data_IF_972006735130
#
_entry.id   IF_972006735130
#
_cell.length_a   1.000
_cell.length_b   1.000
_cell.length_c   1.000
_cell.angle_alpha   90.00
_cell.angle_beta   90.00
_cell.angle_gamma   90.00
#
_symmetry.space_group_name_H-M   'P 1'
#
loop_
_entity.id
_entity.type
_entity.pdbx_description
1 polymer ?
#
# COMPACT_ATOMS: atom_id res chain seq x y z
N UNK A 1 -24.56 35.56 -18.99
CA UNK A 1 -23.08 34.97 -18.06
C UNK A 1 -23.02 34.17 -17.14
N UNK A 2 -24.01 34.22 -15.89
CA UNK A 2 -23.52 33.14 -15.12
C UNK A 2 -23.90 31.40 -15.62
N UNK A 3 -24.50 31.52 -16.77
CA UNK A 3 -24.97 29.96 -17.08
C UNK A 3 -23.50 29.56 -17.81
N UNK A 4 -22.91 30.45 -18.31
CA UNK A 4 -21.82 30.36 -19.11
C UNK A 4 -20.55 29.95 -18.04
N UNK A 5 -20.09 31.06 -16.50
CA UNK A 5 -19.75 30.05 -15.42
C UNK A 5 -20.25 28.63 -15.07
N UNK A 6 -21.11 28.70 -15.10
CA UNK A 6 -21.82 27.36 -14.71
C UNK A 6 -21.11 25.89 -15.00
N UNK A 7 -21.49 26.53 -16.46
CA UNK A 7 -20.71 25.43 -17.78
C UNK A 7 -19.57 25.10 -17.71
N UNK A 8 -18.85 26.20 -17.72
CA UNK A 8 -17.43 26.58 -17.00
C UNK A 8 -16.84 25.49 -16.25
N UNK A 9 -17.01 26.03 -14.63
CA UNK A 9 -16.87 24.92 -13.85
C UNK A 9 -17.71 23.42 -13.57
N UNK A 10 -18.35 23.31 -14.00
CA UNK A 10 -18.74 21.44 -14.73
C UNK A 10 -18.09 20.94 -15.71
N UNK A 11 -17.35 21.50 -16.81
CA UNK A 11 -16.88 21.18 -17.78
C UNK A 11 -15.33 20.78 -16.40
N UNK A 12 -14.72 21.56 -15.89
CA UNK A 12 -13.69 21.45 -15.00
C UNK A 12 -13.94 20.81 -13.96
N UNK A 13 -14.90 20.39 -13.61
CA UNK A 13 -15.38 19.37 -12.22
C UNK A 13 -15.46 17.42 -13.16
N UNK A 14 -15.94 17.92 -14.23
CA UNK A 14 -16.12 16.16 -15.44
C UNK A 14 -14.88 15.84 -15.48
N UNK A 15 -13.59 16.75 -16.20
CA UNK A 15 -12.16 16.62 -16.09
C UNK A 15 -11.66 15.74 -14.76
N UNK A 16 -11.61 16.26 -13.52
CA UNK A 16 -11.25 15.65 -12.38
C UNK A 16 -12.05 14.89 -11.49
N UNK A 17 -13.29 14.31 -11.73
CA UNK A 17 -14.11 13.62 -10.80
C UNK A 17 -14.71 12.58 -11.78
N UNK A 18 -14.95 11.31 -11.04
CA UNK A 18 -15.66 9.63 -11.59
C UNK A 18 -17.16 10.57 -11.98
N UNK A 19 -17.40 9.58 -12.87
CA UNK A 19 -19.16 10.11 -13.54
C UNK A 19 -20.03 9.90 -12.31
N UNK A 20 -20.29 9.09 -11.60
CA UNK A 20 -21.28 8.92 -10.45
C UNK A 20 -21.25 10.41 -9.23
N UNK A 21 -19.90 10.89 -9.37
CA UNK A 21 -19.80 11.82 -8.15
C UNK A 21 -20.11 13.39 -8.96
N UNK A 22 -20.14 13.45 -10.21
CA UNK A 22 -20.06 14.39 -11.09
C UNK A 22 -21.77 14.44 -11.06
N UNK A 23 -22.69 13.58 -11.44
CA UNK A 23 -24.01 13.30 -11.35
C UNK A 23 -24.81 13.91 -10.24
N UNK A 24 -23.93 13.65 -8.68
CA UNK A 24 -24.85 13.86 -7.34
C UNK A 24 -24.60 15.32 -7.40
N UNK A 25 -23.60 16.10 -7.99
CA UNK A 25 -22.92 17.48 -7.73
C UNK A 25 -24.05 18.00 -8.97
N UNK A 26 -24.24 17.80 -9.66
CA UNK A 26 -24.79 18.51 -10.99
C UNK A 26 -26.83 18.10 -10.43
N UNK A 27 -26.93 17.76 -9.82
CA UNK A 27 -28.41 17.60 -9.39
C UNK A 27 -28.72 18.32 -8.33
N UNK A 28 -27.53 18.11 -7.14
CA UNK A 28 -27.29 19.28 -6.28
C UNK A 28 -27.61 20.53 -6.39
N UNK A 29 -26.18 20.98 -7.80
CA UNK A 29 -26.31 22.06 -8.23
C UNK A 29 -27.81 22.58 -9.02
N UNK A 30 -28.55 22.18 -9.86
CA UNK A 30 -29.62 21.84 -10.23
C UNK A 30 -31.08 22.21 -9.67
N UNK A 31 -31.30 21.39 -8.71
CA UNK A 31 -31.85 21.81 -7.63
C UNK A 31 -32.04 23.19 -6.53
N UNK A 32 -30.88 23.74 -6.60
CA UNK A 32 -30.36 24.80 -5.82
C UNK A 32 -30.97 25.71 -6.73
N UNK A 33 -30.79 25.82 -7.98
CA UNK A 33 -31.26 26.60 -8.69
C UNK A 33 -32.61 26.61 -8.96
N UNK A 34 -33.41 25.38 -9.31
CA UNK A 34 -34.87 25.14 -9.06
C UNK A 34 -35.34 25.99 -8.12
N UNK A 35 -35.13 25.64 -6.85
CA UNK A 35 -35.23 26.31 -5.51
C UNK A 35 -35.22 27.75 -5.40
N UNK A 36 -34.37 28.24 -5.92
CA UNK A 36 -34.17 29.49 -5.67
C UNK A 36 -34.96 30.06 -6.39
N UNK A 37 -35.22 29.89 -7.26
CA UNK A 37 -36.01 30.39 -8.99
C UNK A 37 -37.84 30.17 -8.41
N UNK A 38 -38.15 29.18 -8.02
CA UNK A 38 -39.28 28.40 -7.00
C UNK A 38 -39.74 29.76 -5.99
N UNK A 39 -38.56 30.30 -5.09
CA UNK A 39 -38.73 31.40 -4.15
C UNK A 39 -38.65 32.47 -4.01
N UNK A 40 -37.91 32.92 -5.27
CA UNK A 40 -37.76 34.28 -5.89
C UNK A 40 -39.20 34.47 -6.88
N UNK A 41 -40.08 33.56 -7.58
CA UNK A 41 -41.32 33.68 -7.83
C UNK A 41 -42.62 33.34 -7.09
N UNK A 42 -42.21 32.92 -5.73
CA UNK A 42 -43.12 32.95 -4.41
C UNK A 42 -43.34 34.26 -3.84
N UNK A 43 -41.88 34.92 -3.61
CA UNK A 43 -41.68 36.24 -2.91
C UNK A 43 -42.01 37.66 -4.02
N UNK A 44 -42.38 37.13 -5.39
CA UNK A 44 -43.01 38.22 -6.58
C UNK A 44 -44.76 38.08 -5.93
N UNK A 45 -44.85 37.20 -6.00
CA UNK A 45 -46.20 36.82 -6.30
C UNK A 45 -47.23 36.98 -4.68
N UNK A 46 -46.14 37.35 -3.53
CA UNK A 46 -46.90 37.33 -2.34
C UNK A 46 -46.78 38.69 -2.27
N UNK A 47 -46.01 39.36 -3.15
CA UNK A 47 -45.79 40.94 -3.11
C UNK A 47 -47.05 42.05 -3.76
N UNK A 48 -47.34 41.17 -4.45
CA UNK A 48 -48.43 41.82 -5.60
C UNK A 48 -49.78 41.67 -4.94
N UNK A 49 -49.90 40.94 -3.73
CA UNK A 49 -50.95 40.64 -3.01
C UNK A 49 -51.63 40.84 -1.65
N UNK A 50 -50.70 42.55 -1.30
CA UNK A 50 -50.59 42.77 -0.20
C UNK A 50 -50.96 44.85 -0.53
N UNK A 51 -51.62 44.68 -1.45
CA UNK A 51 -51.78 46.33 -1.27
C UNK A 51 -53.32 46.92 -1.12
N UNK A 52 -53.68 46.06 0.38
CA UNK A 52 -55.24 46.44 0.77
C UNK A 52 -55.81 46.21 2.08
N UNK A 53 -54.35 45.84 2.84
CA UNK A 53 -55.08 45.83 4.46
C UNK A 53 -53.66 45.74 5.06
N UNK A 54 -53.80 46.59 6.25
CA UNK A 54 -52.47 46.17 7.39
C UNK A 54 -52.32 45.36 7.95
N UNK A 55 -51.24 44.15 7.77
CA UNK A 55 -51.11 43.33 8.51
C UNK A 55 -49.70 43.56 9.90
N UNK A 56 -49.58 43.30 10.61
CA UNK A 56 -48.84 43.57 11.84
C UNK A 56 -47.25 42.83 11.26
N UNK A 57 -46.20 43.67 11.79
CA UNK A 57 -45.10 43.36 11.55
C UNK A 57 -44.19 42.17 11.55
N UNK A 58 -44.77 41.54 12.74
CA UNK A 58 -44.57 40.51 13.35
C UNK A 58 -44.98 38.87 12.25
N UNK A 59 -46.22 39.36 11.41
CA UNK A 59 -46.49 38.29 9.99
C UNK A 59 -45.47 38.47 9.55
N UNK A 60 -44.87 39.62 8.80
CA UNK A 60 -43.52 39.71 8.39
C UNK A 60 -42.44 39.07 8.53
N UNK A 61 -42.55 39.56 9.68
CA UNK A 61 -41.01 38.59 9.89
C UNK A 61 -40.98 37.21 9.58
N UNK A 62 -42.05 37.01 10.17
CA UNK A 62 -42.11 34.97 10.55
C UNK A 62 -42.41 35.05 8.66
N UNK A 63 -42.87 35.80 7.63
CA UNK A 63 -42.97 34.96 6.52
C UNK A 63 -41.64 34.88 5.91
N UNK A 64 -40.81 35.88 6.24
CA UNK A 64 -39.62 36.04 5.58
C UNK A 64 -38.56 34.87 6.28
N UNK A 65 -38.66 34.92 7.73
CA UNK A 65 -37.92 33.30 7.97
C UNK A 65 -38.64 32.22 7.54
N UNK A 66 -39.94 32.01 7.23
CA UNK A 66 -40.49 31.01 6.59
C UNK A 66 -39.83 30.41 5.33
N UNK A 67 -39.70 32.24 4.60
CA UNK A 67 -38.88 32.18 2.89
C UNK A 67 -37.47 31.87 2.94
N UNK A 68 -36.48 32.15 4.15
CA UNK A 68 -35.31 31.87 3.69
C UNK A 68 -34.84 30.46 4.95
N UNK A 69 -35.99 29.70 5.02
CA UNK A 69 -35.78 28.92 5.69
C UNK A 69 -35.15 27.75 4.33
N UNK A 70 -35.62 27.51 3.69
CA UNK A 70 -35.25 26.60 2.02
C UNK A 70 -34.01 27.14 1.54
N UNK A 71 -33.83 28.56 1.23
CA UNK A 71 -32.12 28.20 1.30
C UNK A 71 -31.33 28.54 1.57
N UNK A 72 -31.60 28.48 3.27
CA UNK A 72 -30.71 28.12 4.25
C UNK A 72 -30.63 26.97 4.37
N UNK A 73 -31.81 26.03 4.00
CA UNK A 73 -31.48 24.69 4.26
C UNK A 73 -30.56 23.92 2.84
N UNK A 74 -30.86 24.38 1.82
CA UNK A 74 -30.00 24.02 0.37
C UNK A 74 -28.94 24.52 0.48
N UNK A 75 -28.48 25.70 0.90
CA UNK A 75 -26.86 26.15 1.49
C UNK A 75 -26.31 25.39 2.83
N UNK A 76 -26.78 24.41 3.70
CA UNK A 76 -26.17 23.79 4.35
C UNK A 76 -26.46 22.28 4.28
N UNK A 77 -27.02 21.59 2.96
CA UNK A 77 -26.70 21.19 1.89
C UNK A 77 -25.79 20.58 0.85
N UNK A 78 -25.46 22.22 0.52
CA UNK A 78 -24.76 22.13 -0.51
C UNK A 78 -22.98 22.33 0.29
N UNK A 79 -23.24 22.87 1.64
CA UNK A 79 -22.09 22.91 2.39
C UNK A 79 -21.45 21.09 3.08
N UNK A 80 -22.34 20.42 2.85
CA UNK A 80 -22.76 18.99 3.23
C UNK A 80 -21.85 17.90 2.12
N UNK A 81 -22.67 18.32 0.92
CA UNK A 81 -22.32 17.66 -0.30
C UNK A 81 -20.41 17.93 -0.59
N UNK A 82 -20.52 19.48 -0.53
CA UNK A 82 -18.23 19.81 -0.55
C UNK A 82 -17.93 18.94 0.20
N UNK A 83 -18.42 19.33 1.35
CA UNK A 83 -17.54 18.64 2.63
C UNK A 83 -17.25 17.04 2.39
N UNK A 84 -17.78 16.04 2.02
CA UNK A 84 -18.23 14.71 1.39
C UNK A 84 -16.85 14.77 0.27
N UNK A 85 -17.35 15.40 -0.68
CA UNK A 85 -16.41 15.61 -1.73
C UNK A 85 -15.11 15.53 -1.51
N UNK A 86 -14.85 16.66 -0.86
CA UNK A 86 -13.43 16.60 -0.17
C UNK A 86 -12.59 16.13 0.53
N UNK A 87 -13.47 15.48 1.70
CA UNK A 87 -13.17 14.34 2.58
C UNK A 87 -13.00 13.06 1.16
N UNK A 88 -13.75 12.71 0.74
CA UNK A 88 -13.16 11.98 -0.54
C UNK A 88 -12.25 11.84 -1.65
N UNK A 89 -11.68 13.50 -1.56
CA UNK A 89 -10.84 13.77 -2.30
C UNK A 89 -9.55 13.87 -1.76
N UNK A 90 -9.56 14.19 -0.40
CA UNK A 90 -8.76 14.14 0.72
C UNK A 90 -8.00 12.77 0.69
N UNK A 91 -9.00 11.34 0.58
CA UNK A 91 -8.62 9.73 0.91
C UNK A 91 -8.06 9.14 -0.04
N UNK A 92 -8.78 9.98 -1.62
CA UNK A 92 -8.27 9.46 -2.77
C UNK A 92 -6.71 10.18 -2.77
N UNK A 93 -6.42 11.35 -2.53
CA UNK A 93 -5.40 11.72 -2.66
C UNK A 93 -4.22 11.05 -1.92
N UNK A 94 -4.19 10.49 -0.55
CA UNK A 94 -3.71 10.30 0.23
C UNK A 94 -3.22 9.06 -0.60
N UNK A 95 -4.10 8.18 -0.85
CA UNK A 95 -4.21 6.80 -1.76
C UNK A 95 -3.23 6.84 -2.75
N UNK A 96 -3.09 7.62 -3.43
CA UNK A 96 -2.71 8.02 -4.44
C UNK A 96 -1.05 8.46 -4.38
N UNK A 97 -0.81 9.19 -3.34
CA UNK A 97 0.37 9.40 -3.00
C UNK A 97 1.28 8.19 -2.16
N UNK A 98 -0.06 7.47 -1.21
CA UNK A 98 0.57 6.31 -0.72
C UNK A 98 1.40 5.31 -1.86
N UNK A 99 0.87 5.16 -2.71
CA UNK A 99 1.08 3.70 -3.96
C UNK A 99 2.17 4.49 -4.24
N UNK A 100 2.42 6.25 -5.00
CA UNK A 100 3.53 6.46 -5.58
C UNK A 100 4.89 6.46 -5.03
N UNK A 101 5.01 6.76 -3.33
CA UNK A 101 5.86 6.76 -2.26
C UNK A 101 5.76 4.91 -2.58
N UNK A 102 4.66 4.03 -1.67
CA UNK A 102 5.58 2.72 -1.85
C UNK A 102 6.09 2.40 -3.51
N UNK A 103 5.59 2.19 -4.76
CA UNK A 103 6.86 2.37 -6.02
C UNK A 103 7.80 2.33 -5.77
N UNK A 104 8.27 4.12 -5.22
CA UNK A 104 9.67 4.70 -4.96
C UNK A 104 10.44 3.90 -4.03
N UNK A 105 10.07 3.77 -3.41
CA UNK A 105 10.70 3.12 -1.83
C UNK A 105 11.53 1.43 -2.32
N UNK A 106 10.51 1.00 -3.43
CA UNK A 106 11.17 -0.44 -3.70
C UNK A 106 12.28 -0.21 -4.98
N UNK A 107 11.83 0.83 -5.52
CA UNK A 107 12.87 0.73 -7.02
C UNK A 107 14.06 1.53 -5.56
N UNK A 108 14.15 2.27 -4.69
CA UNK A 108 15.02 3.05 -4.52
C UNK A 108 15.62 1.65 -3.55
N UNK A 109 15.45 0.78 -2.97
CA UNK A 109 15.88 -0.38 -2.12
C UNK A 109 16.33 -1.33 -3.30
N UNK A 110 15.72 -1.63 -4.44
CA UNK A 110 16.63 -2.37 -5.52
C UNK A 110 18.05 -1.84 -5.84
N UNK A 111 17.58 -0.82 -5.85
CA UNK A 111 18.98 0.17 -6.66
C UNK A 111 20.39 0.90 -5.36
N UNK A 112 19.79 0.24 -4.20
CA UNK A 112 20.50 0.56 -3.21
C UNK A 112 20.83 2.01 -2.99
N UNK A 113 20.02 2.95 -3.50
CA UNK A 113 20.12 4.40 -3.08
C UNK A 113 20.10 4.90 -1.93
N UNK A 114 21.02 4.64 -0.91
CA UNK A 114 20.65 4.65 0.21
C UNK A 114 20.22 6.48 0.83
N UNK A 115 21.03 6.86 0.44
CA UNK A 115 20.77 8.53 1.15
C UNK A 115 19.17 8.76 0.77
N UNK A 116 18.46 8.60 -0.91
CA UNK A 116 17.59 8.87 -1.32
C UNK A 116 16.61 7.84 -0.07
N UNK A 117 17.19 6.83 -0.29
CA UNK A 117 15.97 5.89 0.68
C UNK A 117 15.97 5.98 2.21
N UNK A 118 16.95 6.60 3.10
CA UNK A 118 16.86 7.06 4.22
C UNK A 118 15.96 8.85 4.09
N UNK A 119 16.16 9.36 3.34
CA UNK A 119 15.46 10.74 3.02
C UNK A 119 13.92 10.15 2.68
N UNK A 120 13.55 9.13 1.91
CA UNK A 120 12.24 9.20 2.05
C UNK A 120 11.68 8.28 3.03
N UNK A 121 12.67 7.51 3.92
CA UNK A 121 11.81 6.83 5.21
C UNK A 121 12.04 7.80 6.34
N UNK A 122 12.62 8.49 6.52
CA UNK A 122 12.02 10.17 7.43
C UNK A 122 11.20 10.87 7.12
N UNK A 123 10.71 10.64 5.94
CA UNK A 123 9.56 12.16 5.67
C UNK A 123 7.96 11.60 5.12
N UNK A 124 8.03 10.07 5.02
CA UNK A 124 7.24 9.40 4.64
C UNK A 124 6.18 8.55 5.93
N UNK A 125 5.10 8.63 6.27
CA UNK A 125 4.46 7.30 6.68
C UNK A 125 4.92 6.06 7.34
N UNK A 126 5.37 5.78 8.23
CA UNK A 126 5.99 4.10 9.15
C UNK A 126 5.53 3.07 8.38
N UNK A 127 4.10 2.97 7.98
CA UNK A 127 3.41 1.83 7.40
C UNK A 127 3.88 1.62 6.05
N UNK A 128 4.55 2.87 5.32
CA UNK A 128 4.81 2.28 3.77
C UNK A 128 6.06 1.06 3.78
N UNK A 129 6.51 1.15 4.92
CA UNK A 129 8.01 0.02 4.83
C UNK A 129 7.56 -1.47 4.87
N UNK A 130 6.05 -1.68 5.05
CA UNK A 130 5.58 -3.04 5.12
C UNK A 130 4.69 -3.22 4.15
N UNK A 131 4.40 -2.02 2.94
CA UNK A 131 3.68 -2.27 1.60
C UNK A 131 3.91 -2.59 0.84
N UNK A 132 2.89 -4.24 0.31
CA UNK A 132 3.43 -5.07 -0.44
C UNK A 132 3.11 -4.66 -1.65
N UNK A 133 3.59 -4.93 -3.08
CA UNK A 133 3.09 -5.00 -4.22
C UNK A 133 1.93 -6.17 -4.38
N UNK A 134 1.39 -5.89 -5.98
CA UNK A 134 0.82 -7.22 -6.84
C UNK A 134 0.81 -8.71 -6.49
N UNK A 135 2.26 -9.36 -5.93
CA UNK A 135 2.77 -10.51 -5.62
C UNK A 135 3.13 -10.29 -4.28
N UNK A 136 2.63 -9.71 -3.32
CA UNK A 136 3.71 -9.78 -1.74
C UNK A 136 4.73 -9.46 -1.42
N UNK A 137 5.71 -8.60 -2.43
CA UNK A 137 6.64 -8.13 -2.23
C UNK A 137 6.92 -6.56 -1.50
N UNK A 138 7.50 -6.59 -0.59
CA UNK A 138 7.61 -5.61 0.36
C UNK A 138 9.08 -4.27 -0.10
N UNK A 139 9.66 -3.23 0.25
CA UNK A 139 10.85 -3.23 0.10
C UNK A 139 11.69 -4.13 0.54
N UNK A 140 11.69 -4.90 1.56
CA UNK A 140 12.93 -5.63 1.92
C UNK A 140 13.07 -6.78 0.89
N UNK A 141 11.83 -7.05 -0.04
CA UNK A 141 12.39 -7.99 -0.77
C UNK A 141 13.29 -7.72 -1.93
N UNK A 142 12.99 -6.45 -2.47
CA UNK A 142 13.21 -5.88 -3.48
C UNK A 142 15.31 -5.55 -3.01
N UNK A 143 15.22 -5.01 -1.57
CA UNK A 143 16.47 -4.52 -0.99
C UNK A 143 17.57 -6.10 -1.16
N UNK A 144 16.79 -7.27 -0.88
CA UNK A 144 17.58 -8.68 -1.03
C UNK A 144 17.50 -9.19 -2.30
N UNK A 145 17.14 -8.73 -3.28
CA UNK A 145 16.43 -9.15 -4.77
C UNK A 145 18.04 -8.01 -5.49
N UNK A 146 17.74 -7.17 -4.72
CA UNK A 146 19.24 -6.00 -5.54
C UNK A 146 20.56 -6.48 -4.92
N UNK A 147 20.35 -7.51 -4.09
CA UNK A 147 22.12 -7.76 -2.64
C UNK A 147 22.58 -6.17 -2.47
N UNK A 148 21.42 -5.66 -1.98
CA UNK A 148 21.56 -4.11 -1.24
C UNK A 148 21.90 -4.18 0.27
N UNK A 149 23.04 -5.08 0.41
CA UNK A 149 23.42 -4.77 1.94
C UNK A 149 22.90 -3.95 3.03
N UNK A 150 23.35 -2.96 2.38
CA UNK A 150 22.94 -1.27 3.08
C UNK A 150 21.41 -0.74 3.06
N UNK A 151 20.82 -1.13 1.87
CA UNK A 151 19.07 -1.06 2.04
C UNK A 151 18.35 -1.70 3.19
N UNK A 152 18.80 -2.93 2.89
CA UNK A 152 18.39 -4.57 4.08
C UNK A 152 18.70 -3.83 5.54
N UNK A 153 20.12 -3.49 5.88
CA UNK A 153 19.96 -3.55 7.30
C UNK A 153 19.50 -1.94 7.14
N UNK A 154 18.84 -1.09 6.77
CA UNK A 154 18.07 0.89 6.85
C UNK A 154 16.67 -0.02 6.53
N UNK A 155 15.99 -0.87 6.48
CA UNK A 155 14.84 -1.34 6.40
C UNK A 155 14.51 -2.03 7.45
N UNK A 156 15.55 -2.67 7.67
CA UNK A 156 15.11 -3.98 9.01
C UNK A 156 15.47 -2.79 10.14
N UNK A 157 16.53 -1.90 10.21
CA UNK A 157 16.46 -0.83 11.08
C UNK A 157 15.44 -0.09 11.39
N UNK A 158 14.50 0.43 10.40
CA UNK A 158 13.34 1.19 10.46
C UNK A 158 12.08 0.79 10.76
N UNK A 159 11.85 -1.19 11.13
CA UNK A 159 11.29 -1.72 11.64
C UNK A 159 10.40 -2.38 10.74
N UNK A 160 10.83 -2.97 9.31
CA UNK A 160 10.43 -3.62 8.32
C UNK A 160 10.34 -5.09 8.46
N UNK A 161 9.60 -5.97 8.63
CA UNK A 161 9.20 -7.15 9.16
C UNK A 161 10.23 -8.53 8.19
N UNK A 162 11.14 -8.81 9.21
CA UNK A 162 11.97 -10.29 8.26
C UNK A 162 10.96 -10.92 8.03
N UNK A 163 9.67 -11.53 8.76
CA UNK A 163 9.42 -12.08 8.74
C UNK A 163 7.64 -12.61 7.83
N UNK A 164 7.87 -11.55 6.68
CA UNK A 164 6.94 -11.16 5.85
C UNK A 164 6.81 -11.92 4.94
N UNK A 165 5.66 -12.59 4.46
CA UNK A 165 5.01 -13.68 3.22
C UNK A 165 4.97 -12.82 1.94
N UNK A 166 5.38 -13.39 1.25
CA UNK A 166 4.80 -12.92 -0.09
C UNK A 166 3.42 -14.05 -0.56
N UNK A 167 3.00 -13.76 -1.92
CA UNK A 167 1.68 -14.61 -1.68
C UNK A 167 1.84 -16.02 -1.89
N UNK A 168 3.29 -16.51 -2.14
CA UNK A 168 3.48 -17.62 -2.40
C UNK A 168 4.04 -18.05 -0.88
N UNK A 169 3.72 -17.17 0.34
CA UNK A 169 4.44 -17.96 1.59
C UNK A 169 5.63 -17.44 2.10
N UNK A 170 6.45 -17.11 0.85
CA UNK A 170 8.46 -17.39 0.90
C UNK A 170 8.49 -16.31 1.51
N UNK A 171 9.47 -16.24 2.84
CA UNK A 171 10.41 -15.08 3.79
C UNK A 171 11.24 -14.34 3.11
N UNK A 172 11.34 -13.39 3.55
CA UNK A 172 12.87 -12.66 2.95
C UNK A 172 14.37 -13.83 3.18
N UNK A 173 14.02 -13.83 4.35
CA UNK A 173 15.00 -15.45 4.50
C UNK A 173 15.09 -16.49 3.38
N UNK A 174 13.67 -17.01 3.18
CA UNK A 174 13.69 -18.28 2.25
C UNK A 174 14.25 -17.29 0.95
N UNK A 175 13.86 -15.90 -0.15
CA UNK A 175 13.94 -15.28 -0.52
C UNK A 175 15.22 -15.15 -0.78
N UNK A 176 16.33 -15.06 0.20
CA UNK A 176 17.65 -14.63 -0.17
C UNK A 176 18.36 -16.34 -0.51
N UNK A 177 17.78 -17.13 0.08
CA UNK A 177 18.24 -18.20 -0.86
C UNK A 177 17.98 -18.42 -2.64
N UNK A 178 16.68 -17.97 -3.01
CA UNK A 178 16.41 -17.72 -4.43
C UNK A 178 17.05 -17.44 -5.22
N UNK A 179 17.41 -17.83 -6.63
CA UNK A 179 18.02 -17.26 -7.61
C UNK A 179 17.46 -16.00 -8.03
N UNK A 180 18.41 -14.72 -8.28
CA UNK A 180 17.76 -13.30 -8.37
C UNK A 180 18.46 -12.56 -9.65
N UNK A 181 18.05 -12.34 -10.11
CA UNK A 181 17.55 -11.92 -11.73
C UNK A 181 19.08 -10.78 -11.91
N UNK A 182 20.21 -11.04 -11.21
CA UNK A 182 20.81 -9.83 -10.96
C UNK A 182 22.24 -9.98 -12.26
N UNK A 183 22.62 -9.51 -12.50
CA UNK A 183 24.22 -9.55 -13.49
C UNK A 183 25.48 -10.05 -12.64
N UNK A 184 25.28 -9.70 -11.32
CA UNK A 184 26.60 -10.33 -10.68
C UNK A 184 26.15 -10.42 -9.63
N UNK A 185 25.96 -11.50 -9.38
CA UNK A 185 25.60 -12.43 -7.93
C UNK A 185 26.42 -12.51 -6.82
N UNK A 186 26.47 -11.91 -5.43
CA UNK A 186 27.92 -12.29 -4.75
C UNK A 186 27.06 -13.18 -3.74
N UNK A 187 27.94 -14.10 -3.70
CA UNK A 187 27.69 -15.27 -2.34
C UNK A 187 27.24 -14.40 -1.26
N UNK A 188 28.62 -13.19 -0.77
CA UNK A 188 28.88 -12.65 0.34
C UNK A 188 27.76 -11.85 0.80
N UNK A 189 27.35 -10.81 -0.07
CA UNK A 189 26.38 -10.20 -0.14
C UNK A 189 24.89 -11.06 0.20
N UNK A 190 25.22 -12.25 -0.44
CA UNK A 190 23.77 -12.76 0.20
C UNK A 190 23.72 -12.92 2.05
N UNK A 191 24.90 -14.05 1.88
CA UNK A 191 25.52 -14.30 3.52
C UNK A 191 24.80 -13.66 4.63
N UNK A 192 25.79 -12.31 4.23
CA UNK A 192 25.60 -11.00 4.99
C UNK A 192 24.38 -10.43 5.23
N UNK A 193 23.53 -10.70 4.06
CA UNK A 193 22.00 -10.10 4.02
C UNK A 193 21.43 -11.45 5.50
N UNK A 194 21.45 -12.82 5.09
CA UNK A 194 21.17 -13.74 5.99
C UNK A 194 21.48 -13.46 7.32
N UNK A 195 22.77 -12.80 7.67
CA UNK A 195 22.96 -12.79 8.92
C UNK A 195 22.01 -11.73 9.48
N UNK A 196 22.22 -10.41 8.74
CA UNK A 196 21.14 -9.00 9.17
C UNK A 196 20.10 -9.61 9.59
N UNK A 197 19.46 -10.46 8.62
CA UNK A 197 17.96 -10.93 8.72
C UNK A 197 17.63 -11.95 9.95
N UNK A 198 18.34 -12.46 10.29
CA UNK A 198 18.36 -13.42 11.48
C UNK A 198 18.79 -13.29 13.02
N UNK A 199 19.93 -11.70 12.52
CA UNK A 199 20.32 -10.58 13.77
C UNK A 199 18.84 -10.01 14.10
N UNK A 200 17.90 -9.51 13.22
CA UNK A 200 16.93 -8.65 13.15
C UNK A 200 15.37 -9.86 14.12
N UNK A 201 15.71 -11.40 13.49
CA UNK A 201 14.42 -12.35 14.13
C UNK A 201 13.57 -12.48 12.84
N UNK A 202 14.34 -12.80 11.99
CA UNK A 202 14.27 -13.81 10.97
C UNK A 202 13.94 -15.26 11.13
N UNK A 203 12.61 -15.49 11.41
CA UNK A 203 12.33 -17.32 11.56
C UNK A 203 12.72 -18.37 10.71
N UNK A 204 13.78 -19.17 11.01
CA UNK A 204 14.07 -20.31 9.98
C UNK A 204 12.98 -21.07 9.77
N UNK A 205 12.26 -21.57 10.45
CA UNK A 205 11.18 -22.45 10.64
C UNK A 205 9.75 -21.96 9.78
N UNK A 206 9.34 -21.19 9.28
CA UNK A 206 8.77 -20.42 8.75
C UNK A 206 8.74 -21.13 7.08
N UNK A 207 8.12 -21.69 6.48
CA UNK A 207 7.72 -22.50 5.40
C UNK A 207 6.58 -21.53 4.58
N UNK A 208 7.03 -21.98 3.09
CA UNK A 208 6.24 -20.74 1.97
C UNK A 208 5.02 -22.03 1.60
N UNK A 209 3.97 -21.61 1.06
CA UNK A 209 2.70 -22.57 0.39
C UNK A 209 2.97 -24.04 0.27
N UNK A 210 3.92 -24.48 -0.10
CA UNK A 210 4.81 -25.38 -0.44
C UNK A 210 5.47 -26.72 0.80
N UNK A 211 5.15 -25.84 2.03
CA UNK A 211 5.64 -26.52 3.05
C UNK A 211 7.49 -26.63 3.57
N UNK A 212 8.12 -25.79 2.10
CA UNK A 212 9.60 -25.49 2.17
C UNK A 212 9.86 -24.27 3.02
N UNK A 213 11.07 -24.75 3.96
CA UNK A 213 11.63 -23.80 4.56
C UNK A 213 12.81 -23.29 3.93
N UNK A 214 13.10 -21.93 4.97
CA UNK A 214 14.30 -21.19 4.24
C UNK A 214 15.87 -22.75 3.79
N UNK A 215 15.99 -23.72 5.09
CA UNK A 215 17.03 -24.36 4.75
C UNK A 215 16.56 -25.14 3.61
N UNK A 216 15.18 -25.80 2.84
CA UNK A 216 14.95 -26.65 1.95
C UNK A 216 15.47 -25.52 0.82
N UNK A 217 14.71 -24.47 0.81
CA UNK A 217 15.42 -23.54 -0.64
C UNK A 217 16.84 -23.16 -0.75
N UNK A 218 17.36 -23.10 0.36
CA UNK A 218 19.03 -22.88 0.41
C UNK A 218 19.55 -24.12 -0.42
N UNK A 219 19.39 -25.66 0.24
CA UNK A 219 19.80 -26.73 -0.13
C UNK A 219 19.17 -27.02 -1.98
N UNK A 220 17.70 -26.98 -2.16
CA UNK A 220 17.52 -27.42 -3.67
C UNK A 220 17.96 -26.79 -4.25
N UNK A 221 18.38 -24.99 -3.89
CA UNK A 221 18.82 -24.72 -5.09
C UNK A 221 20.79 -24.90 -5.33
N UNK A 222 20.90 -25.19 -4.05
CA UNK A 222 22.42 -25.69 -3.91
C UNK A 222 23.02 -26.47 -4.86
N UNK A 223 22.46 -27.45 -5.04
CA UNK A 223 22.15 -29.22 -5.37
C UNK A 223 21.86 -28.45 -7.36
N UNK A 224 21.58 -27.14 -7.80
CA UNK A 224 21.87 -26.79 -8.72
C UNK A 224 23.26 -25.92 -9.80
N UNK A 225 23.96 -26.53 -8.62
CA UNK A 225 25.65 -25.82 -9.09
C UNK A 225 25.77 -24.69 -9.10
N UNK A 226 25.22 -24.25 -7.23
CA UNK A 226 25.37 -22.81 -6.91
C UNK A 226 25.63 -23.31 -5.14
N UNK A 227 27.26 -23.32 -4.97
CA UNK A 227 27.76 -23.82 -4.52
C UNK A 227 28.23 -22.97 -3.47
N UNK A 228 27.93 -21.46 -3.78
CA UNK A 228 28.43 -20.59 -2.73
C UNK A 228 26.77 -20.38 -1.56
N UNK A 229 25.90 -21.37 -1.84
CA UNK A 229 24.84 -21.70 -1.21
C UNK A 229 24.91 -22.76 0.24
N UNK A 230 26.46 -23.16 0.32
CA UNK A 230 26.61 -23.99 1.38
C UNK A 230 26.87 -23.10 2.23
N UNK A 231 27.19 -22.11 2.14
CA UNK A 231 27.50 -21.25 3.54
C UNK A 231 26.35 -20.43 3.89
N UNK A 232 25.01 -20.67 3.21
CA UNK A 232 24.02 -20.52 3.43
C UNK A 232 23.48 -21.38 4.81
N UNK A 233 23.84 -22.20 3.61
CA UNK A 233 22.93 -23.75 4.90
C UNK A 233 23.38 -23.98 6.41
N UNK A 234 25.06 -24.01 6.26
CA UNK A 234 25.52 -24.11 7.41
C UNK A 234 25.31 -22.54 8.48
N UNK A 235 25.26 -21.57 7.77
CA UNK A 235 24.22 -20.54 8.67
C UNK A 235 22.76 -21.37 9.64
N UNK A 236 21.79 -21.53 8.25
CA UNK A 236 20.92 -21.43 9.02
C UNK A 236 21.07 -22.93 10.17
N UNK A 237 21.57 -23.83 9.71
CA UNK A 237 22.19 -24.65 10.44
C UNK A 237 22.35 -24.71 11.53
N UNK A 238 23.17 -23.43 12.17
CA UNK A 238 23.92 -22.84 13.29
C UNK A 238 22.59 -22.45 13.67
N UNK A 239 21.76 -21.80 13.50
CA UNK A 239 19.68 -21.48 13.82
C UNK A 239 19.18 -22.45 14.05
N UNK A 240 19.36 -23.35 14.28
CA UNK A 240 18.81 -24.73 14.33
C UNK A 240 17.59 -24.88 13.25
N UNK A 241 17.73 -24.91 12.19
CA UNK A 241 17.00 -25.04 10.90
C UNK A 241 16.71 -26.48 11.25
N UNK A 242 15.85 -27.08 11.06
CA UNK A 242 15.79 -28.67 10.91
C UNK A 242 15.70 -29.17 9.45
N UNK A 243 16.73 -30.13 9.09
CA UNK A 243 17.00 -30.74 8.28
C UNK A 243 16.10 -31.53 7.91
N UNK A 244 15.30 -32.29 8.53
CA UNK A 244 14.44 -33.10 8.52
C UNK A 244 12.73 -32.68 8.11
N UNK A 245 12.50 -31.60 8.33
CA UNK A 245 11.42 -31.21 7.82
C UNK A 245 11.29 -31.29 6.18
N UNK A 246 9.81 -31.96 5.81
CA UNK A 246 9.32 -32.43 4.91
C UNK A 246 8.42 -31.18 4.32
N UNK A 247 8.63 -31.27 2.80
CA UNK A 247 7.48 -29.96 2.25
C UNK A 247 6.70 -31.12 1.93
N UNK A 248 5.40 -30.28 0.96
CA UNK A 248 4.27 -30.90 0.56
C UNK A 248 4.82 -32.09 -0.14
N UNK A 249 5.93 -32.85 -0.53
CA UNK A 249 6.47 -33.44 -1.46
C UNK A 249 6.51 -34.82 -0.79
N UNK A 250 6.74 -34.58 0.76
CA UNK A 250 7.34 -35.86 1.72
C UNK A 250 9.01 -35.46 1.58
N UNK A 251 9.77 -34.45 1.16
CA UNK A 251 10.98 -34.37 0.72
C UNK A 251 11.81 -33.20 1.68
N UNK A 252 12.38 -33.95 2.36
CA UNK A 252 13.35 -33.20 3.03
C UNK A 252 14.55 -32.87 2.73
N UNK A 253 15.50 -31.79 3.44
CA UNK A 253 16.77 -30.94 3.36
C UNK A 253 17.66 -32.28 2.71
N UNK A 254 17.22 -33.35 4.21
CA UNK A 254 18.75 -34.21 4.33
C UNK A 254 18.09 -35.26 2.97
N UNK A 255 16.57 -35.70 3.03
CA UNK A 255 16.32 -37.00 1.74
C UNK A 255 16.78 -35.66 1.17
N UNK A 256 16.90 -35.09 0.07
CA UNK A 256 16.98 -34.86 -0.98
C UNK A 256 18.78 -35.01 -0.94
N UNK A 257 19.61 -34.26 -0.41
CA UNK A 257 20.93 -34.74 -0.29
C UNK A 257 21.60 -35.88 -0.66
N UNK A 258 20.74 -36.90 0.50
CA UNK A 258 21.20 -38.45 0.14
C UNK A 258 20.49 -38.77 -0.93
N UNK A 259 19.84 -38.63 -1.45
CA UNK A 259 19.33 -38.41 -2.92
C UNK A 259 19.90 -38.32 -3.94
N UNK A 260 20.49 -37.16 -3.71
CA UNK A 260 21.91 -36.73 -5.16
C UNK A 260 23.02 -37.18 -4.65
N UNK A 261 23.29 -37.92 -3.42
CA UNK A 261 24.49 -37.98 -3.17
C UNK A 261 25.72 -37.15 -2.78
N UNK A 262 25.32 -35.88 -2.61
CA UNK A 262 26.40 -34.51 -2.10
C UNK A 262 27.02 -34.97 -0.82
N UNK A 263 27.66 -35.91 -0.42
CA UNK A 263 28.41 -35.76 0.84
C UNK A 263 28.79 -34.54 0.97
N UNK A 264 29.53 -33.84 0.96
CA UNK A 264 29.85 -32.44 1.99
C UNK A 264 28.90 -31.42 2.39
N UNK A 265 27.20 -31.78 1.28
CA UNK A 265 26.17 -31.21 2.18
C UNK A 265 25.66 -32.06 3.20
N UNK A 266 25.22 -33.51 3.25
CA UNK A 266 25.13 -34.74 4.09
C UNK A 266 26.06 -33.88 5.39
N UNK A 267 27.38 -33.97 5.08
CA UNK A 267 27.86 -33.74 6.55
C UNK A 267 27.85 -32.32 7.15
N UNK A 268 27.54 -31.12 5.95
CA UNK A 268 27.13 -30.03 6.97
C UNK A 268 25.70 -30.28 7.52
N UNK A 269 24.94 -30.87 6.87
CA UNK A 269 23.43 -31.17 7.25
C UNK A 269 23.13 -32.40 9.00
N UNK A 270 24.68 -32.80 9.03
CA UNK A 270 24.87 -33.68 10.26
C UNK A 270 25.29 -32.76 11.70
N UNK A 271 25.90 -31.66 10.84
CA UNK A 271 26.72 -31.13 12.15
C UNK A 271 25.80 -30.55 13.23
N UNK A 272 25.69 -30.91 14.23
CA UNK A 272 25.09 -30.06 15.47
C UNK A 272 25.85 -29.16 16.06
#
# INVERSE_FOLDING_TARGET
MLTVLVQATALLLFRVFKPRLLNTILIATSLFFATSILLNKQLFEAREVTWGTYTPIETWIGTIQLSLLPALVCAALYGIVVYFVMQKYRIYKKQIFSTMQSKSIRKLAFKGDISSLEKLLRTSNRQIINEADNIGHTALFYAIGGEQVAAVKLLLDFGSNPNSKDHNGITPLAFVAEPQSIKEPSAQKRLDIAKLLLLHGADVSIDDHYHNTPLSAAVFHAAMGIEDRLQLVELLIRHHASPYRENKSGISPMSFAKKVGWQSLIDILEKK
#
